data_IF_502175066380
#
_entry.id   IF_502175066380
#
_cell.length_a   1.000
_cell.length_b   1.000
_cell.length_c   1.000
_cell.angle_alpha   90.00
_cell.angle_beta   90.00
_cell.angle_gamma   90.00
#
_symmetry.space_group_name_H-M   'P 1'
#
loop_
_entity.id
_entity.type
_entity.pdbx_description
1 polymer ?
#
# COMPACT_ATOMS: atom_id res chain seq x y z
N UNK A 1 -17.60 2.77 -14.18
CA UNK A 1 -17.49 2.50 -12.90
C UNK A 1 -16.23 3.00 -11.66
N UNK A 2 -16.88 4.47 -11.25
CA UNK A 2 -15.82 5.24 -10.83
C UNK A 2 -15.16 4.93 -9.38
N UNK A 3 -14.05 4.36 -9.59
CA UNK A 3 -13.38 4.19 -8.51
C UNK A 3 -12.92 5.10 -7.76
N UNK A 4 -14.08 5.35 -6.43
CA UNK A 4 -13.96 6.46 -5.56
C UNK A 4 -12.72 6.50 -4.79
N UNK A 5 -12.14 7.39 -4.99
CA UNK A 5 -10.78 8.24 -4.15
C UNK A 5 -10.74 7.35 -2.65
N UNK A 6 -11.88 6.98 -2.06
CA UNK A 6 -11.82 5.75 -0.82
C UNK A 6 -11.76 4.63 -0.79
N UNK A 7 -11.76 4.13 -2.21
CA UNK A 7 -11.21 2.42 -2.75
C UNK A 7 -9.94 2.47 -2.55
N UNK A 8 -9.01 3.51 -3.19
CA UNK A 8 -7.67 3.02 -3.29
C UNK A 8 -6.92 3.56 -1.85
N UNK A 9 -7.29 4.38 -0.91
CA UNK A 9 -7.04 4.40 0.58
C UNK A 9 -7.50 3.85 0.83
N UNK A 10 -8.54 2.83 1.26
CA UNK A 10 -8.81 1.11 1.69
C UNK A 10 -8.05 0.26 1.40
N UNK A 11 -7.60 0.13 0.41
CA UNK A 11 -6.59 -0.53 -0.38
C UNK A 11 -4.63 -0.47 0.37
N UNK A 12 -4.71 0.86 0.38
CA UNK A 12 -3.17 1.15 0.86
C UNK A 12 -3.17 0.95 1.96
N UNK A 13 -4.41 1.43 2.95
CA UNK A 13 -4.64 0.81 4.62
C UNK A 13 -4.49 -0.51 4.89
N UNK A 14 -5.25 -1.31 4.17
CA UNK A 14 -4.78 -2.94 4.03
C UNK A 14 -3.79 -3.22 4.09
N UNK A 15 -3.12 -3.34 2.76
CA UNK A 15 -1.63 -3.52 2.56
C UNK A 15 -0.86 -2.88 3.36
N UNK A 16 -0.94 -1.80 3.93
CA UNK A 16 0.27 -1.51 5.02
C UNK A 16 0.04 -2.04 6.39
N UNK A 17 -1.12 -2.46 7.02
CA UNK A 17 -2.13 -3.46 7.89
C UNK A 17 -1.31 -4.91 7.63
N UNK A 18 -1.24 -5.15 6.45
CA UNK A 18 -0.89 -6.63 6.25
C UNK A 18 0.99 -6.61 6.30
N UNK A 19 1.54 -5.82 5.60
CA UNK A 19 2.98 -5.15 5.50
C UNK A 19 3.74 -5.52 7.14
N UNK A 20 2.90 -4.57 8.25
CA UNK A 20 3.52 -4.47 9.74
C UNK A 20 2.94 -5.61 10.17
N UNK A 21 1.75 -6.57 10.38
CA UNK A 21 1.69 -7.89 10.86
C UNK A 21 2.96 -9.04 10.06
N UNK A 22 3.49 -9.05 8.88
CA UNK A 22 4.06 -9.91 8.12
C UNK A 22 5.52 -9.44 8.98
N UNK A 23 5.95 -7.99 8.80
CA UNK A 23 6.71 -7.57 9.36
C UNK A 23 7.13 -8.00 10.70
N UNK A 24 6.33 -8.06 11.55
CA UNK A 24 5.93 -8.19 13.37
C UNK A 24 6.42 -10.21 13.28
N UNK A 25 5.73 -10.64 12.38
CA UNK A 25 5.81 -11.82 12.07
C UNK A 25 7.07 -12.87 11.28
N UNK A 26 7.84 -11.88 10.65
CA UNK A 26 8.95 -12.27 9.92
C UNK A 26 10.06 -11.26 9.84
N UNK A 27 10.28 -9.96 10.73
CA UNK A 27 11.12 -9.52 10.28
C UNK A 27 11.09 -8.32 9.06
N UNK A 28 11.06 -6.97 8.87
CA UNK A 28 11.39 -6.23 7.86
C UNK A 28 12.26 -6.60 6.58
N UNK A 29 13.11 -7.21 6.92
CA UNK A 29 14.02 -8.25 6.09
C UNK A 29 13.20 -8.92 5.10
N UNK A 30 12.06 -10.12 5.49
CA UNK A 30 11.57 -10.79 5.02
C UNK A 30 11.49 -10.29 3.86
N UNK A 31 11.15 -11.40 2.53
CA UNK A 31 11.08 -10.86 0.84
C UNK A 31 9.54 -10.75 0.64
N UNK A 32 8.88 -11.23 1.35
CA UNK A 32 7.29 -10.94 1.57
C UNK A 32 6.65 -9.58 1.95
N UNK A 33 7.23 -9.42 3.06
CA UNK A 33 7.91 -7.35 3.63
C UNK A 33 7.98 -6.77 2.56
N UNK A 34 9.03 -7.17 1.81
CA UNK A 34 9.85 -6.03 1.03
C UNK A 34 8.94 -5.94 -0.25
N UNK A 35 8.08 -7.08 -0.65
CA UNK A 35 7.45 -7.06 -1.47
C UNK A 35 5.94 -6.42 -1.50
N UNK A 36 5.41 -6.42 -0.09
CA UNK A 36 4.52 -5.30 0.53
C UNK A 36 4.82 -4.26 0.42
N UNK A 37 5.94 -3.86 0.35
CA UNK A 37 6.61 -2.15 0.58
C UNK A 37 6.51 -1.77 -0.81
N UNK A 38 6.66 -2.38 -1.53
CA UNK A 38 7.38 -2.15 -3.06
C UNK A 38 5.62 -2.00 -3.75
N UNK A 39 4.55 -2.72 -3.32
CA UNK A 39 3.36 -2.39 -3.40
C UNK A 39 3.08 -1.88 -3.07
N UNK A 40 2.90 -1.03 -1.91
CA UNK A 40 2.30 -0.49 -0.81
C UNK A 40 2.70 1.01 -1.88
N UNK A 41 3.92 1.06 -2.20
CA UNK A 41 4.74 2.31 -2.51
C UNK A 41 4.67 2.33 -3.88
N UNK A 42 3.94 1.60 -4.58
CA UNK A 42 3.07 1.79 -5.95
C UNK A 42 1.76 2.52 -6.15
N UNK A 43 1.06 1.85 -4.41
CA UNK A 43 -0.21 2.30 -4.60
C UNK A 43 -0.16 3.69 -3.80
N UNK A 44 0.64 4.23 -3.37
CA UNK A 44 0.84 5.48 -2.70
C UNK A 44 1.24 6.67 -4.09
N UNK A 45 2.17 6.35 -4.74
CA UNK A 45 2.65 6.71 -6.33
C UNK A 45 1.35 7.25 -7.17
N UNK A 46 0.38 5.79 -7.18
CA UNK A 46 -0.68 5.78 -8.21
C UNK A 46 -1.61 6.52 -7.14
N UNK A 47 -2.05 7.20 -5.95
CA UNK A 47 -2.71 7.75 -5.01
C UNK A 47 -2.38 8.91 -5.27
N UNK A 48 -1.15 9.63 -5.07
CA UNK A 48 -0.38 10.48 -5.37
C UNK A 48 -0.96 11.63 -6.86
N UNK A 49 -0.62 10.58 -7.89
CA UNK A 49 -0.43 10.69 -9.23
C UNK A 49 -2.38 11.32 -9.51
N UNK A 50 -2.75 10.58 -9.03
CA UNK A 50 -4.86 10.95 -8.94
C UNK A 50 -4.93 12.11 -8.05
N UNK A 51 -4.30 12.26 -7.18
CA UNK A 51 -4.82 13.63 -6.21
C UNK A 51 -3.57 14.84 -6.57
N UNK A 52 -2.58 14.54 -6.90
CA UNK A 52 -1.49 15.92 -7.21
C UNK A 52 -2.24 16.68 -8.92
N UNK A 53 -3.10 15.92 -9.25
CA UNK A 53 -3.39 16.77 -10.72
C UNK A 53 -4.98 17.90 -10.65
N UNK A 54 -4.59 18.51 -9.64
CA UNK A 54 -5.34 19.59 -9.61
C UNK A 54 -4.68 20.98 -9.71
#
# INVERSE_FOLDING_TARGET
>A
MMMSENSLLSIIEKTRQEMIELAQLYGYSNPNVVQCSQLLDQLLNTYDRNTVKH
#
